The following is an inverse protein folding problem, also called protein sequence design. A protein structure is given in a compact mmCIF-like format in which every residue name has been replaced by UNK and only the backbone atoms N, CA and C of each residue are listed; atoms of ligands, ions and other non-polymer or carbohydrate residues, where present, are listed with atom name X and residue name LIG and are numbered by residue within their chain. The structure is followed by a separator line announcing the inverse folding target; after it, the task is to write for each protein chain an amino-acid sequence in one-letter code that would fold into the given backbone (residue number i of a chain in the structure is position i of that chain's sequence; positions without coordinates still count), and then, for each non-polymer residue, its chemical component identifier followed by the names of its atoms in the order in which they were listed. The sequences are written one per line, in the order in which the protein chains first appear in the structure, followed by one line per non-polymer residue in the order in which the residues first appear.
data_IF_317987480787
#
_entry.id   IF_317987480787
#
_cell.length_a   1.000
_cell.length_b   1.000
_cell.length_c   1.000
_cell.angle_alpha   90.00
_cell.angle_beta   90.00
_cell.angle_gamma   90.00
#
_symmetry.space_group_name_H-M   'P 1'
#
loop_
_entity.id
_entity.type
_entity.pdbx_description
1 polymer ?
#
# COMPACT_ATOMS: atom_id res chain seq x y z
N UNK A 1 47.21 39.12 0.92
CA UNK A 1 46.87 38.18 0.74
C UNK A 1 45.26 37.68 1.49
N UNK A 2 44.23 38.43 0.42
CA UNK A 2 42.88 38.14 1.19
C UNK A 2 42.26 37.27 1.81
N UNK A 3 41.87 36.81 3.11
CA UNK A 3 41.03 35.79 3.72
C UNK A 3 39.51 35.54 3.16
N UNK A 4 39.37 36.65 2.45
CA UNK A 4 37.65 36.15 1.40
C UNK A 4 37.75 35.89 0.35
N UNK A 5 38.66 34.75 -0.11
CA UNK A 5 39.02 34.22 -1.65
C UNK A 5 38.91 33.05 -0.84
N UNK A 6 39.32 32.65 0.15
CA UNK A 6 39.68 30.86 0.95
C UNK A 6 38.07 30.62 0.67
N UNK A 7 36.90 31.33 1.81
CA UNK A 7 35.91 31.10 1.96
C UNK A 7 35.03 30.62 1.09
N UNK A 8 35.13 31.04 -0.29
CA UNK A 8 34.01 31.15 -1.58
C UNK A 8 34.77 30.04 -2.21
N UNK A 9 35.66 29.51 -2.01
CA UNK A 9 36.15 27.96 -2.85
C UNK A 9 35.77 26.92 -2.01
N UNK A 10 36.01 26.79 -0.50
CA UNK A 10 35.21 25.63 -0.11
C UNK A 10 33.71 25.76 0.33
N UNK A 11 32.85 26.86 -0.15
CA UNK A 11 31.67 26.48 -0.76
C UNK A 11 31.37 25.97 -1.48
N UNK A 12 32.22 26.04 -2.92
CA UNK A 12 31.55 25.62 -4.21
C UNK A 12 31.93 23.96 -4.26
N UNK A 13 33.66 23.37 -3.35
CA UNK A 13 33.27 22.42 -3.65
C UNK A 13 32.45 21.58 -2.46
N UNK A 14 31.83 22.20 -1.35
CA UNK A 14 30.67 21.11 -0.84
C UNK A 14 29.75 21.22 -1.94
N UNK A 15 29.16 22.50 -2.54
CA UNK A 15 28.44 22.64 -2.77
C UNK A 15 28.33 21.42 -3.80
N UNK A 16 29.30 21.31 -4.51
CA UNK A 16 29.56 20.34 -5.92
C UNK A 16 29.70 18.67 -5.24
N UNK A 17 30.23 18.80 -4.36
CA UNK A 17 30.35 17.16 -3.43
C UNK A 17 28.65 16.61 -3.27
N UNK A 18 27.92 17.35 -2.36
CA UNK A 18 26.42 17.06 -2.03
C UNK A 18 25.82 16.51 -3.57
N UNK A 19 25.43 17.44 -4.47
CA UNK A 19 25.04 17.18 -5.38
C UNK A 19 25.81 16.04 -6.02
N UNK A 20 26.90 15.40 -6.64
CA UNK A 20 27.60 14.50 -6.76
C UNK A 20 27.07 12.99 -6.14
N UNK A 21 27.01 13.52 -4.99
CA UNK A 21 26.85 12.31 -3.58
C UNK A 21 24.97 11.94 -4.25
N UNK A 22 23.93 13.52 -4.72
CA UNK A 22 22.81 12.89 -4.65
C UNK A 22 22.51 12.07 -5.77
N UNK A 23 23.33 13.08 -6.63
CA UNK A 23 23.32 12.24 -8.43
C UNK A 23 22.80 10.93 -8.23
N UNK A 24 24.60 10.54 -7.53
CA UNK A 24 25.35 9.15 -7.38
C UNK A 24 23.94 8.44 -6.83
N UNK A 25 23.51 8.74 -5.76
CA UNK A 25 22.41 8.01 -5.14
C UNK A 25 21.26 7.68 -5.77
N UNK A 26 20.87 8.86 -6.45
CA UNK A 26 19.61 8.72 -7.28
C UNK A 26 19.71 8.15 -8.40
N UNK A 27 21.05 7.76 -8.74
CA UNK A 27 21.45 6.82 -10.18
C UNK A 27 21.60 5.65 -10.08
N UNK A 28 22.08 5.47 -8.81
CA UNK A 28 22.47 4.00 -8.34
C UNK A 28 21.14 3.14 -8.08
N UNK A 29 19.99 4.36 -7.18
CA UNK A 29 19.06 3.65 -7.08
C UNK A 29 17.97 3.57 -7.89
N UNK A 30 17.85 3.93 -9.18
CA UNK A 30 17.00 3.77 -10.63
C UNK A 30 17.69 3.26 -11.40
N UNK A 31 18.74 2.95 -11.11
CA UNK A 31 19.57 2.14 -12.68
C UNK A 31 18.76 1.37 -12.51
N UNK A 32 18.85 0.21 -13.67
CA UNK A 32 18.59 -1.25 -13.80
C UNK A 32 18.72 -1.93 -12.49
N UNK A 33 20.12 -2.20 -12.32
CA UNK A 33 20.96 -3.20 -11.49
C UNK A 33 20.42 -2.71 -9.87
N UNK A 34 20.64 -1.35 -9.79
CA UNK A 34 19.77 -0.60 -7.96
C UNK A 34 18.08 -1.43 -7.88
N UNK A 35 17.81 -0.84 -8.87
CA UNK A 35 16.30 -1.57 -9.15
C UNK A 35 16.00 -3.07 -9.03
N UNK A 36 16.89 -3.66 -9.73
CA UNK A 36 16.98 -5.49 -9.20
C UNK A 36 17.24 -6.02 -7.81
N UNK A 37 18.42 -5.14 -7.70
CA UNK A 37 19.17 -5.28 -5.73
C UNK A 37 18.07 -4.85 -4.90
N UNK A 38 17.27 -4.15 -5.23
CA UNK A 38 15.93 -3.72 -3.88
C UNK A 38 15.06 -4.51 -4.39
N UNK A 39 14.59 -4.79 -5.29
CA UNK A 39 13.86 -6.25 -5.61
C UNK A 39 14.25 -7.14 -4.79
N UNK A 40 15.35 -7.73 -4.99
CA UNK A 40 16.07 -8.78 -4.38
C UNK A 40 16.10 -8.94 -2.98
N UNK A 41 16.28 -7.68 -2.28
CA UNK A 41 16.13 -7.50 -0.91
C UNK A 41 14.96 -7.08 -0.23
N UNK A 42 13.63 -6.71 -0.82
CA UNK A 42 12.59 -6.73 -0.38
C UNK A 42 11.53 -7.77 -0.84
N UNK A 43 11.85 -8.56 -2.10
CA UNK A 43 10.74 -9.57 -2.52
C UNK A 43 10.37 -10.45 -1.63
N UNK A 44 11.54 -11.35 -0.99
CA UNK A 44 11.15 -12.16 -0.17
C UNK A 44 10.76 -12.22 1.12
N UNK A 45 10.52 -11.07 1.52
CA UNK A 45 9.39 -10.81 2.85
C UNK A 45 8.20 -10.59 2.36
N UNK A 46 7.70 -9.96 1.02
CA UNK A 46 6.61 -9.76 0.71
C UNK A 46 6.15 -10.97 0.34
N UNK A 47 6.85 -11.77 -0.65
CA UNK A 47 6.14 -13.15 -1.30
C UNK A 47 5.47 -14.23 -0.74
N UNK A 48 5.78 -14.05 0.70
CA UNK A 48 5.51 -14.71 1.94
C UNK A 48 3.93 -14.33 2.18
N UNK A 49 3.61 -13.08 2.50
CA UNK A 49 2.70 -12.25 2.65
C UNK A 49 1.54 -12.34 1.50
N UNK A 50 1.95 -12.03 0.71
CA UNK A 50 1.12 -12.21 -0.37
C UNK A 50 0.58 -13.55 -1.37
N UNK A 51 1.85 -14.67 -0.58
CA UNK A 51 1.03 -16.24 -0.86
C UNK A 51 -0.38 -16.42 -0.17
N UNK A 52 -0.05 -15.81 1.46
CA UNK A 52 -1.22 -15.91 2.54
C UNK A 52 -2.33 -15.12 1.95
N UNK A 53 -2.17 -14.52 2.04
CA UNK A 53 -3.00 -13.56 1.65
C UNK A 53 -3.86 -13.78 -0.16
N UNK A 54 -3.26 -13.95 -1.55
CA UNK A 54 -3.77 -14.67 -2.49
C UNK A 54 -4.53 -15.98 -1.77
N UNK A 55 -4.03 -17.01 -1.06
CA UNK A 55 -4.58 -18.19 -0.50
C UNK A 55 -6.19 -17.28 0.60
N UNK A 56 -5.82 -16.62 0.86
CA UNK A 56 -7.17 -15.95 1.96
C UNK A 56 -8.24 -15.41 1.15
N UNK A 57 -7.67 -14.28 0.11
CA UNK A 57 -8.83 -13.86 -0.97
C UNK A 57 -9.02 -14.90 -1.65
N UNK A 58 -8.64 -15.92 -2.45
CA UNK A 58 -9.13 -17.20 -3.45
C UNK A 58 -10.15 -17.94 -2.39
N UNK A 59 -9.83 -18.46 -0.64
CA UNK A 59 -10.59 -19.33 -0.46
C UNK A 59 -11.79 -18.29 0.20
N UNK A 60 -12.10 -16.82 0.24
CA UNK A 60 -13.13 -15.88 1.35
C UNK A 60 -13.82 -16.14 -0.09
N UNK A 61 -13.30 -16.28 -1.25
CA UNK A 61 -14.49 -15.81 -2.24
C UNK A 61 -14.81 -17.06 -3.21
N UNK A 62 -13.75 -18.17 -3.04
CA UNK A 62 -14.12 -19.71 -3.80
C UNK A 62 -14.86 -20.35 -2.37
N UNK A 63 -15.05 -20.40 -1.23
CA UNK A 63 -16.23 -20.85 -0.58
C UNK A 63 -17.64 -19.95 -0.22
N UNK A 64 -17.31 -19.11 -0.88
CA UNK A 64 -18.69 -17.94 -1.11
C UNK A 64 -19.45 -18.42 -2.55
N UNK A 65 -18.26 -18.64 -3.85
CA UNK A 65 -19.05 -18.57 -4.87
C UNK A 65 -18.90 -19.37 -6.01
N UNK A 66 -18.82 -20.81 -5.47
CA UNK A 66 -18.54 -22.03 -6.49
C UNK A 66 -19.65 -22.16 -7.61
N UNK A 67 -20.81 -20.98 -7.50
CA UNK A 67 -21.62 -20.96 -8.21
C UNK A 67 -22.21 -20.12 -9.38
N UNK A 68 -21.01 -18.72 -9.33
CA UNK A 68 -21.49 -17.51 -9.92
C UNK A 68 -20.29 -17.41 -11.09
N UNK A 69 -20.84 -17.62 -12.29
CA UNK A 69 -20.24 -17.13 -13.63
C UNK A 69 -20.54 -15.57 -13.55
N UNK A 70 -20.84 -14.56 -12.49
CA UNK A 70 -21.25 -12.95 -12.35
C UNK A 70 -20.28 -12.63 -11.66
N UNK A 71 -19.83 -11.69 -12.01
CA UNK A 71 -18.99 -10.66 -11.09
C UNK A 71 -19.93 -10.10 -9.89
N UNK A 72 -19.22 -10.48 -8.44
CA UNK A 72 -20.02 -9.72 -7.47
C UNK A 72 -20.30 -8.13 -7.49
N UNK A 73 -21.27 -7.37 -7.21
CA UNK A 73 -21.79 -6.31 -7.44
C UNK A 73 -21.21 -5.86 -5.94
N UNK A 74 -20.53 -4.63 -5.55
CA UNK A 74 -20.42 -4.43 -4.04
C UNK A 74 -20.18 -2.40 -3.84
N UNK A 75 -20.32 -1.97 -3.16
CA UNK A 75 -19.97 -0.13 -3.15
C UNK A 75 -18.91 -0.29 -3.45
N UNK A 76 -18.30 1.10 -3.01
CA UNK A 76 -17.25 1.58 -3.01
C UNK A 76 -16.60 1.73 -1.58
N UNK A 77 -17.08 1.43 -0.51
CA UNK A 77 -16.97 1.06 1.01
C UNK A 77 -16.69 -0.68 1.24
N UNK A 78 -17.17 -1.36 1.22
CA UNK A 78 -17.41 -2.28 0.54
C UNK A 78 -16.45 -3.29 0.04
N UNK A 79 -15.99 -2.45 -1.22
CA UNK A 79 -14.88 -3.11 -1.99
C UNK A 79 -13.44 -2.78 -1.33
N UNK A 80 -13.90 -1.43 -0.69
CA UNK A 80 -12.32 -1.29 0.00
C UNK A 80 -12.20 -1.91 1.58
N UNK A 81 -13.07 -2.29 2.13
CA UNK A 81 -13.22 -3.04 3.31
C UNK A 81 -12.80 -4.23 2.86
N UNK A 82 -12.89 -5.23 1.91
CA UNK A 82 -12.81 -6.24 1.37
C UNK A 82 -11.18 -6.33 1.32
N UNK A 83 -10.62 -5.20 -0.10
CA UNK A 83 -9.61 -5.02 -0.10
C UNK A 83 -8.74 -4.99 0.71
N UNK A 84 -8.84 -4.02 1.75
CA UNK A 84 -8.23 -3.53 2.72
C UNK A 84 -7.57 -4.26 3.95
N UNK A 85 -8.89 -5.24 4.33
CA UNK A 85 -8.48 -6.31 5.50
C UNK A 85 -7.97 -7.56 4.85
N UNK A 86 -8.18 -8.08 3.58
CA UNK A 86 -7.53 -9.12 3.07
C UNK A 86 -5.91 -8.81 2.70
N UNK A 87 -5.63 -7.63 2.07
CA UNK A 87 -4.13 -7.01 1.82
C UNK A 87 -3.52 -6.60 2.96
N UNK A 88 -4.05 -5.75 3.93
CA UNK A 88 -3.31 -5.01 4.72
C UNK A 88 -3.57 -5.28 6.06
N UNK A 89 -4.24 -6.01 6.42
CA UNK A 89 -5.09 -6.26 7.61
C UNK A 89 -3.69 -7.38 8.34
N UNK A 90 -3.12 -8.14 7.31
CA UNK A 90 -2.09 -8.98 7.80
C UNK A 90 -0.60 -8.23 7.81
N UNK A 91 -0.35 -7.21 6.48
CA UNK A 91 1.26 -6.64 7.13
C UNK A 91 0.73 -5.21 8.19
N UNK A 92 -0.32 -5.57 8.59
CA UNK A 92 -0.38 -3.70 9.65
C UNK A 92 -0.94 -5.01 10.89
N UNK A 93 -0.03 -5.61 11.24
CA UNK A 93 -0.49 -6.99 12.83
C UNK A 93 0.30 -6.26 14.01
N UNK A 94 1.29 -5.90 13.40
CA UNK A 94 2.30 -5.21 14.89
C UNK A 94 1.75 -3.56 15.10
N UNK A 95 1.22 -3.11 14.78
CA UNK A 95 0.72 -2.15 14.59
C UNK A 95 0.31 -1.45 15.98
N UNK A 96 0.37 -0.08 16.53
CA UNK A 96 0.52 0.21 17.85
C UNK A 96 -0.56 1.15 18.09
N UNK A 97 -1.80 1.14 19.06
CA UNK A 97 -2.52 1.94 19.39
C UNK A 97 -2.56 2.32 21.04
N UNK A 98 -2.95 3.33 21.19
CA UNK A 98 -2.84 4.31 22.60
C UNK A 98 -4.39 4.67 21.99
N UNK A 99 -4.48 5.41 23.60
CA UNK A 99 -5.33 6.61 23.77
C UNK A 99 -5.89 7.79 22.41
N UNK A 100 -4.82 7.97 22.19
CA UNK A 100 -4.49 9.09 21.21
C UNK A 100 -4.02 9.03 20.16
N UNK A 101 -2.97 8.21 19.46
CA UNK A 101 -2.15 7.74 18.70
C UNK A 101 -2.23 6.38 18.34
N UNK A 102 -1.86 5.95 16.80
CA UNK A 102 -1.64 4.94 15.99
C UNK A 102 -0.10 5.25 15.47
N UNK A 103 0.42 3.75 15.15
CA UNK A 103 1.75 4.10 14.62
C UNK A 103 1.12 2.41 13.98
N UNK A 104 1.20 2.51 12.43
CA UNK A 104 1.20 1.46 11.67
C UNK A 104 2.63 0.13 12.19
N UNK A 105 2.21 -0.70 11.35
CA UNK A 105 3.94 -1.67 11.26
C UNK A 105 4.48 -1.43 10.55
N UNK A 106 5.52 -1.26 10.56
CA UNK A 106 6.91 -0.45 9.68
C UNK A 106 7.03 -1.37 8.09
N UNK A 107 6.20 -2.65 8.36
CA UNK A 107 6.28 -3.47 7.18
C UNK A 107 5.33 -2.78 6.11
N UNK A 108 5.02 -1.58 6.62
CA UNK A 108 3.61 -1.05 5.43
C UNK A 108 4.66 0.15 4.82
N UNK A 109 5.33 0.77 5.17
CA UNK A 109 6.68 1.25 4.58
C UNK A 109 7.19 1.06 3.86
N UNK A 110 7.70 -0.36 4.01
CA UNK A 110 8.57 -1.40 3.60
C UNK A 110 7.55 -1.85 2.28
N UNK A 111 6.50 -2.13 2.26
CA UNK A 111 5.53 -2.51 1.11
C UNK A 111 5.64 -1.04 -0.21
N UNK A 112 5.17 0.03 0.44
CA UNK A 112 5.26 1.22 -0.22
C UNK A 112 6.41 1.41 -1.07
N UNK A 113 7.74 0.87 -0.48
CA UNK A 113 8.82 1.08 -0.87
C UNK A 113 8.91 -0.39 -2.00
N UNK A 114 8.73 -1.37 -1.61
CA UNK A 114 8.52 -2.47 -2.92
C UNK A 114 7.46 -2.55 -3.92
N UNK A 115 6.22 -1.54 -3.94
CA UNK A 115 5.27 -1.21 -4.47
C UNK A 115 6.50 -0.38 -5.51
N UNK A 116 6.84 0.78 -4.97
CA UNK A 116 6.99 1.83 -6.10
C UNK A 116 8.77 1.20 -6.44
N UNK A 117 9.60 0.32 -6.20
CA UNK A 117 10.32 -0.37 -7.28
C UNK A 117 9.40 -1.02 -8.59
N UNK A 118 8.39 -2.34 -7.82
CA UNK A 118 7.79 -2.69 -8.71
C UNK A 118 7.22 -2.09 -10.00
N UNK A 119 6.42 -0.37 -9.38
CA UNK A 119 6.18 0.11 -10.57
C UNK A 119 7.38 0.71 -11.20
N UNK A 120 8.47 0.87 -11.24
CA UNK A 120 9.28 1.54 -11.42
C UNK A 120 10.39 0.94 -12.44
N UNK A 121 10.39 -0.71 -12.08
CA UNK A 121 10.97 -2.01 -13.33
C UNK A 121 9.54 -2.24 -14.23
N UNK A 122 8.19 -2.26 -13.97
CA UNK A 122 7.35 -2.11 -14.87
C UNK A 122 7.66 -1.25 -16.24
N UNK A 123 7.76 0.17 -15.57
CA UNK A 123 7.60 1.90 -16.48
C UNK A 123 9.29 1.35 -17.66
N UNK A 124 10.15 0.73 -16.53
CA UNK A 124 11.18 0.34 -17.47
C UNK A 124 11.55 -0.62 -18.54
N UNK A 125 10.32 -1.83 -18.41
CA UNK A 125 10.08 -2.89 -19.14
C UNK A 125 11.89 -3.80 -19.01
N UNK A 126 12.13 -3.70 -17.76
CA UNK A 126 13.55 -3.92 -16.65
C UNK A 126 13.94 -5.99 -17.03
N UNK A 127 12.35 -6.54 -16.88
CA UNK A 127 11.94 -7.79 -17.52
C UNK A 127 10.36 -7.75 -17.39
N UNK A 128 9.87 -8.98 -18.12
CA UNK A 128 8.68 -9.31 -17.71
C UNK A 128 8.14 -9.57 -16.08
N UNK A 129 8.92 -8.23 -15.63
CA UNK A 129 8.01 -8.99 -14.15
C UNK A 129 6.42 -8.37 -13.84
N UNK A 130 6.51 -7.89 -15.18
CA UNK A 130 4.58 -8.27 -14.87
C UNK A 130 4.40 -9.11 -14.89
N UNK A 131 4.98 -10.48 -15.16
CA UNK A 131 4.60 -11.75 -14.85
C UNK A 131 5.10 -12.56 -13.66
N UNK A 132 5.66 -11.54 -12.69
CA UNK A 132 6.28 -12.37 -11.62
C UNK A 132 5.10 -11.75 -10.36
N UNK A 133 4.31 -12.48 -9.93
CA UNK A 133 3.03 -12.53 -9.52
C UNK A 133 3.44 -11.67 -7.87
N UNK A 134 4.16 -11.47 -7.58
CA UNK A 134 4.52 -10.46 -6.22
C UNK A 134 4.36 -8.90 -6.73
N UNK A 135 5.05 -8.90 -7.88
CA UNK A 135 5.10 -7.08 -8.29
C UNK A 135 3.80 -7.14 -8.66
N UNK A 136 3.49 -8.26 -9.60
CA UNK A 136 1.86 -7.41 -10.34
C UNK A 136 0.83 -7.56 -9.29
N UNK A 137 1.07 -8.17 -8.10
CA UNK A 137 0.56 -8.46 -7.24
C UNK A 137 0.40 -6.41 -6.06
N UNK A 138 2.10 -6.38 -6.36
CA UNK A 138 2.08 -5.01 -5.49
C UNK A 138 1.86 -3.65 -6.39
N UNK A 139 1.63 -3.86 -7.36
CA UNK A 139 1.79 -3.30 -9.03
C UNK A 139 -0.25 -2.62 -8.63
N UNK A 140 -0.75 -3.47 -8.72
CA UNK A 140 -2.31 -3.73 -8.41
C UNK A 140 -2.58 -2.27 -7.35
N UNK A 141 -2.25 -3.12 -6.04
CA UNK A 141 -2.36 -2.13 -5.08
C UNK A 141 -2.00 -0.56 -4.97
N UNK A 142 -0.67 -0.53 -5.80
CA UNK A 142 -0.41 0.77 -6.01
C UNK A 142 -1.00 1.60 -7.13
N UNK A 143 -1.84 0.98 -7.84
CA UNK A 143 -2.51 1.56 -8.82
C UNK A 143 -4.15 2.01 -8.08
N UNK A 144 -4.35 0.84 -7.51
CA UNK A 144 -5.35 1.15 -6.43
C UNK A 144 -5.28 2.49 -5.64
N UNK A 145 -4.46 2.73 -5.14
CA UNK A 145 -3.79 3.70 -4.03
C UNK A 145 -3.36 5.19 -4.59
N UNK A 146 -3.91 5.05 -6.07
CA UNK A 146 -3.39 6.38 -7.21
C UNK A 146 -2.16 6.54 -6.80
N UNK A 147 -1.30 5.41 -6.57
CA UNK A 147 0.37 5.80 -6.18
C UNK A 147 0.74 6.74 -5.27
N UNK A 148 -0.54 7.19 -4.11
CA UNK A 148 0.09 7.68 -3.03
C UNK A 148 0.43 6.71 -2.02
N UNK A 149 1.31 7.15 -0.95
CA UNK A 149 1.81 6.32 0.27
C UNK A 149 0.59 6.59 1.15
N UNK A 150 0.06 7.53 1.52
CA UNK A 150 -0.70 8.04 2.19
C UNK A 150 -2.60 7.07 2.59
N UNK A 151 -2.45 7.00 1.13
CA UNK A 151 -3.74 6.00 0.55
C UNK A 151 -3.12 4.56 0.83
N UNK A 152 -2.19 3.92 0.63
CA UNK A 152 -1.93 2.43 1.26
C UNK A 152 -1.84 2.37 2.55
N UNK A 153 -1.11 3.59 3.85
CA UNK A 153 -1.65 3.56 4.95
C UNK A 153 -2.72 3.58 5.82
N UNK A 154 -3.49 4.41 5.08
CA UNK A 154 -5.03 4.46 4.94
C UNK A 154 -5.70 3.35 4.37
N UNK A 155 -5.36 2.72 3.73
CA UNK A 155 -6.27 1.39 3.12
C UNK A 155 -5.45 0.13 4.61
N UNK A 156 -4.16 0.32 4.96
CA UNK A 156 -3.88 -0.42 6.02
C UNK A 156 -4.59 -0.23 7.33
N UNK A 157 -4.98 0.50 7.68
CA UNK A 157 -5.58 1.16 9.29
C UNK A 157 -7.07 0.85 8.74
N UNK A 158 -7.57 1.00 7.86
CA UNK A 158 -9.28 0.54 6.98
C UNK A 158 -8.90 -1.07 7.37
N UNK A 159 -7.98 -1.48 6.68
CA UNK A 159 -7.88 -2.82 6.99
C UNK A 159 -7.95 -3.64 8.37
N UNK A 160 -7.42 -3.10 9.20
CA UNK A 160 -7.62 -3.82 10.85
C UNK A 160 -8.80 -3.43 11.68
N UNK A 161 -9.23 -2.08 10.98
CA UNK A 161 -10.48 -1.47 11.58
C UNK A 161 -11.76 -2.84 10.71
N UNK A 162 -11.71 -3.24 9.80
CA UNK A 162 -12.69 -3.78 8.90
C UNK A 162 -12.81 -5.10 9.64
N UNK A 163 -11.42 -6.02 10.03
CA UNK A 163 -10.91 -7.17 10.94
C UNK A 163 -11.99 -6.69 12.10
N UNK A 164 -12.20 -6.04 12.41
CA UNK A 164 -12.21 -5.57 13.88
C UNK A 164 -13.76 -5.60 13.75
N UNK A 165 -15.01 -5.04 13.02
CA UNK A 165 -16.26 -5.44 12.96
C UNK A 165 -16.35 -6.01 12.71
N UNK A 166 -15.69 -7.20 12.38
CA UNK A 166 -16.59 -8.50 11.89
C UNK A 166 -16.19 -9.38 13.20
N UNK A 167 -15.56 -9.62 13.92
CA UNK A 167 -15.20 -10.01 15.44
C UNK A 167 -16.99 -10.02 16.28
N UNK A 168 -17.87 -11.10 16.56
CA UNK A 168 -18.87 -10.91 16.64
C UNK A 168 -19.09 -10.25 18.12
N UNK A 169 -19.88 -9.43 19.06
CA UNK A 169 -19.91 -9.26 19.74
C UNK A 169 -19.25 -9.45 21.33
N UNK A 170 -20.18 -10.71 21.49
CA UNK A 170 -19.43 -11.37 22.77
C UNK A 170 -17.77 -11.79 22.59
N UNK A 171 -17.13 -11.74 21.66
CA UNK A 171 -15.87 -12.19 21.37
C UNK A 171 -14.73 -11.08 21.23
N UNK A 172 -15.22 -9.44 21.16
CA UNK A 172 -14.16 -8.27 21.02
C UNK A 172 -13.52 -8.58 21.82
N UNK A 173 -12.11 -8.45 21.87
CA UNK A 173 -11.46 -7.75 22.53
C UNK A 173 -11.30 -6.62 22.61
N UNK A 174 -10.67 -5.66 23.88
CA UNK A 174 -10.74 -4.14 24.31
C UNK A 174 -9.87 -3.89 22.83
N UNK A 175 -9.42 -4.83 22.19
CA UNK A 175 -8.12 -3.77 20.51
C UNK A 175 -9.33 -3.81 20.07
N UNK A 176 -9.79 -4.72 20.06
CA UNK A 176 -11.44 -4.83 18.78
C UNK A 176 -12.68 -3.80 18.99
N UNK A 177 -12.76 -3.50 20.35
CA UNK A 177 -13.47 -2.48 20.92
C UNK A 177 -12.66 -0.79 20.25
N UNK A 178 -11.36 -0.62 20.74
CA UNK A 178 -10.92 0.60 20.66
C UNK A 178 -10.99 0.79 19.11
N UNK A 179 -10.27 -0.17 18.22
CA UNK A 179 -10.50 -0.05 16.82
C UNK A 179 -11.58 0.52 16.07
N UNK A 180 -12.90 -0.31 16.39
CA UNK A 180 -14.30 0.44 16.16
C UNK A 180 -14.43 1.58 16.67
N UNK A 181 -13.83 2.15 17.88
CA UNK A 181 -14.23 3.63 18.51
C UNK A 181 -13.23 4.22 17.42
N UNK A 182 -12.20 4.18 17.50
CA UNK A 182 -11.30 5.37 16.15
C UNK A 182 -11.73 5.23 14.82
N UNK A 183 -12.66 4.31 14.43
CA UNK A 183 -13.19 4.95 13.40
C UNK A 183 -14.09 6.10 12.96
N UNK A 184 -14.55 5.93 14.17
CA UNK A 184 -15.80 7.22 14.86
C UNK A 184 -14.99 8.51 14.93
N UNK A 185 -13.65 8.46 15.01
CA UNK A 185 -13.00 9.94 15.71
C UNK A 185 -11.85 9.67 15.21
N UNK A 186 -11.48 9.34 13.88
CA UNK A 186 -10.08 9.28 13.39
C UNK A 186 -9.97 10.37 13.12
N UNK A 187 -10.13 11.40 12.96
CA UNK A 187 -9.50 12.92 13.01
C UNK A 187 -9.39 13.37 14.40
N UNK A 188 -9.46 12.81 15.25
CA UNK A 188 -8.84 12.88 17.01
C UNK A 188 -7.32 12.47 16.91
N UNK A 189 -7.14 11.60 16.39
CA UNK A 189 -5.87 10.48 16.47
C UNK A 189 -4.59 11.03 15.43
N UNK A 190 -3.46 11.34 16.52
CA UNK A 190 -2.26 11.25 15.88
C UNK A 190 -1.80 10.09 15.33
N UNK A 191 -2.07 9.78 13.64
CA UNK A 191 -1.88 8.95 12.85
C UNK A 191 -0.28 8.62 12.16
N UNK A 192 0.56 9.85 12.31
CA UNK A 192 1.31 9.61 11.47
C UNK A 192 1.05 10.17 9.92
N UNK A 193 0.45 9.79 10.24
CA UNK A 193 -0.21 10.19 8.60
C UNK A 193 -1.52 11.08 7.69
N UNK A 194 -1.55 11.22 6.81
CA UNK A 194 -3.40 11.98 6.40
C UNK A 194 -3.96 10.51 5.85
N UNK A 195 -5.43 10.69 6.64
CA UNK A 195 -5.81 9.42 6.39
C UNK A 195 -7.29 9.49 5.14
N UNK A 196 -6.52 9.21 3.97
CA UNK A 196 -7.45 9.36 3.08
C UNK A 196 -7.74 7.80 2.03
N UNK A 197 -8.87 7.93 1.62
CA UNK A 197 -9.15 6.64 0.71
C UNK A 197 -9.21 7.15 -0.35
N UNK A 198 -9.39 6.20 -1.53
CA UNK A 198 -9.44 6.16 -3.02
C UNK A 198 -11.84 6.35 -2.94
N UNK A 199 -11.44 7.41 -4.07
CA UNK A 199 -13.38 7.54 -4.20
C UNK A 199 -13.55 7.22 -4.63
N UNK A 200 -15.09 6.84 -4.28
CA UNK A 200 -16.43 6.13 -5.78
C UNK A 200 -15.77 6.61 -6.89
N UNK A 201 -15.21 7.77 -7.52
CA UNK A 201 -15.41 7.98 -8.77
C UNK A 201 -14.29 7.77 -9.19
N UNK A 202 -13.23 7.05 -8.85
CA UNK A 202 -11.59 6.89 -9.04
C UNK A 202 -12.21 5.64 -9.19
N UNK A 203 -12.57 4.50 -8.22
CA UNK A 203 -12.91 3.37 -7.90
C UNK A 203 -13.63 2.82 -9.07
N UNK A 204 -14.62 3.84 -9.67
CA UNK A 204 -15.41 2.92 -11.29
C UNK A 204 -15.09 3.41 -12.39
N UNK A 205 -13.55 4.21 -12.44
CA UNK A 205 -12.88 4.09 -13.58
C UNK A 205 -12.94 2.80 -14.36
N UNK A 206 -12.93 3.04 -15.73
CA UNK A 206 -12.65 1.97 -16.44
C UNK A 206 -11.33 1.06 -16.35
N UNK A 207 -10.15 1.53 -16.03
CA UNK A 207 -8.86 1.05 -16.03
C UNK A 207 -8.75 0.65 -14.66
N UNK A 208 -9.19 1.13 -13.64
CA UNK A 208 -9.31 0.75 -11.73
C UNK A 208 -10.03 -0.52 -12.44
N UNK A 209 -11.65 -0.25 -12.43
CA UNK A 209 -12.76 -1.56 -12.74
C UNK A 209 -12.07 -2.53 -13.56
N UNK A 210 -11.41 -2.68 -14.64
CA UNK A 210 -10.75 -3.93 -15.25
C UNK A 210 -9.46 -4.55 -14.38
N UNK A 211 -8.80 -4.33 -13.88
CA UNK A 211 -7.31 -4.34 -12.83
C UNK A 211 -8.40 -5.37 -11.94
N UNK A 212 -9.14 -4.40 -11.18
CA UNK A 212 -9.97 -4.73 -9.61
C UNK A 212 -10.74 -6.19 -10.16
N UNK A 213 -11.56 -6.37 -11.08
CA UNK A 213 -12.48 -7.25 -11.98
C UNK A 213 -11.47 -8.46 -12.20
N UNK A 214 -10.54 -8.25 -12.97
CA UNK A 214 -9.83 -9.43 -13.04
C UNK A 214 -8.49 -10.13 -11.90
N UNK A 215 -8.65 -8.97 -10.77
CA UNK A 215 -7.90 -9.71 -10.17
C UNK A 215 -8.32 -10.04 -8.45
N UNK A 216 -9.65 -9.59 -8.75
CA UNK A 216 -10.37 -9.67 -6.98
C UNK A 216 -11.86 -10.66 -7.23
N UNK A 217 -12.16 -10.05 -8.54
CA UNK A 217 -13.65 -10.87 -9.64
C UNK A 217 -14.62 -9.95 -8.98
N UNK A 218 -14.58 -8.60 -8.41
CA UNK A 218 -15.47 -7.51 -7.64
C UNK A 218 -15.67 -6.58 -9.20
N UNK A 219 -16.66 -6.02 -8.83
CA UNK A 219 -17.26 -4.96 -9.44
C UNK A 219 -18.19 -3.84 -8.52
N UNK A 220 -17.02 -2.69 -8.72
CA UNK A 220 -17.63 -1.60 -7.66
C UNK A 220 -19.13 -1.40 -8.54
N UNK A 221 -19.80 -0.68 -7.62
CA UNK A 221 -21.06 -0.23 -8.38
C UNK A 221 -21.23 1.16 -7.66
N UNK A 222 -21.23 2.39 -8.42
CA UNK A 222 -22.17 3.55 -8.04
C UNK A 222 -23.48 3.32 -7.81
N UNK A 223 -24.15 3.41 -6.62
CA UNK A 223 -25.94 3.57 -6.53
C UNK A 223 -26.23 5.24 -7.10
N UNK A 224 -26.53 4.85 -8.75
CA UNK A 224 -27.36 6.15 -9.03
C UNK A 224 -28.35 6.62 -8.17
N UNK A 225 -28.06 7.59 -7.51
CA UNK A 225 -28.93 8.45 -6.41
C UNK A 225 -30.44 8.54 -7.35
#
# INVERSE_FOLDING_TARGET
MSRKHVLLSLCALGATGVALYYGYDYYENNSTRGLEAKYAKLSPEFSKAMVSVRNGTQGTYQSTNSRLVSPTYVTSRHFLDIISKSYFGELNKEFILTSNSYRQDPSIDRFIEFAKVCDKMSELDIYNYGDHPTCRYANVIWELSQKDPEVIKSLALLGIMASAREVRPHNQTELSKSLIALEKNISNFDLGFTYTLPTSEYLTQENVRSHTRSWFNLSVLERRK
#
